data_IF_585624040263
#
_entry.id   IF_585624040263
#
_cell.length_a   1.000
_cell.length_b   1.000
_cell.length_c   1.000
_cell.angle_alpha   90.00
_cell.angle_beta   90.00
_cell.angle_gamma   90.00
#
_symmetry.space_group_name_H-M   'P 1'
#
loop_
_entity.id
_entity.type
_entity.pdbx_description
1 polymer ?
#
# COMPACT_ATOMS: atom_id res chain seq x y z
N UNK A 1 3.93 18.85 -8.37
CA UNK A 1 2.33 18.86 -8.05
C UNK A 1 2.40 17.37 -8.18
N UNK A 2 2.71 16.42 -7.62
CA UNK A 2 1.56 14.88 -7.63
C UNK A 2 1.62 14.09 -6.24
N UNK A 3 1.78 14.77 -5.59
CA UNK A 3 2.36 13.88 -4.01
C UNK A 3 0.82 13.46 -3.37
N UNK A 4 -0.28 13.74 -3.87
CA UNK A 4 -1.65 13.21 -3.07
C UNK A 4 -2.12 11.89 -3.85
N UNK A 5 -1.50 11.32 -4.77
CA UNK A 5 -2.49 10.16 -4.83
C UNK A 5 -1.23 9.09 -5.06
N UNK A 6 -0.28 9.23 -4.39
CA UNK A 6 0.62 7.68 -4.00
C UNK A 6 -0.38 7.84 -2.16
N UNK A 7 0.16 8.75 -1.29
CA UNK A 7 -0.02 8.42 -0.16
C UNK A 7 -1.94 8.26 0.13
N UNK A 8 -2.59 8.56 -0.68
CA UNK A 8 -3.88 8.12 -0.89
C UNK A 8 -4.02 6.80 0.10
N UNK A 9 -3.59 6.29 -0.74
CA UNK A 9 -3.31 4.30 -0.78
C UNK A 9 -3.06 3.93 0.38
N UNK A 10 -1.74 4.38 0.97
CA UNK A 10 -1.30 4.67 2.37
C UNK A 10 -2.19 4.72 3.29
N UNK A 11 -2.56 6.04 3.16
CA UNK A 11 -3.50 6.22 4.66
C UNK A 11 -4.99 5.07 4.50
N UNK A 12 -5.39 5.06 3.55
CA UNK A 12 -6.24 3.71 3.24
C UNK A 12 -6.29 3.06 3.96
N UNK A 13 -4.82 2.15 3.59
CA UNK A 13 -4.66 0.88 4.10
C UNK A 13 -3.99 0.98 5.82
N UNK A 14 -4.11 1.76 6.05
CA UNK A 14 -3.67 2.62 7.79
C UNK A 14 -4.93 2.25 8.73
N UNK A 15 -5.97 3.16 7.63
CA UNK A 15 -7.16 3.58 7.69
C UNK A 15 -8.29 2.58 8.14
N UNK A 16 -8.11 1.38 7.32
CA UNK A 16 -9.27 0.45 6.91
C UNK A 16 -10.19 0.60 5.64
N UNK A 17 -10.18 1.85 4.78
CA UNK A 17 -10.95 2.26 3.71
C UNK A 17 -10.67 1.77 2.90
N UNK A 18 -11.90 0.56 2.67
CA UNK A 18 -11.81 -0.82 1.76
C UNK A 18 -12.30 -0.22 0.38
N UNK A 19 -13.07 1.21 0.96
CA UNK A 19 -13.84 1.30 -0.60
C UNK A 19 -13.13 2.32 -1.77
N UNK A 20 -12.13 2.74 -0.72
CA UNK A 20 -10.78 3.77 -1.61
C UNK A 20 -10.06 2.08 -1.98
N UNK A 21 -9.57 1.51 -1.65
CA UNK A 21 -8.89 0.78 -2.30
C UNK A 21 -9.06 -0.50 -2.80
N UNK A 22 -10.69 -0.41 -3.20
CA UNK A 22 -11.39 -0.35 -4.35
C UNK A 22 -11.15 0.10 -5.15
N UNK A 23 -11.07 0.92 -5.97
CA UNK A 23 -10.07 1.99 -6.92
C UNK A 23 -9.13 2.03 -7.21
N UNK A 24 -8.20 1.28 -5.69
CA UNK A 24 -7.21 0.66 -6.63
C UNK A 24 -6.55 0.25 -7.23
N UNK A 25 -5.71 0.58 -8.37
CA UNK A 25 -4.98 -0.62 -9.49
C UNK A 25 -3.95 -1.37 -9.02
N UNK A 26 -3.35 -2.56 -9.11
CA UNK A 26 -1.73 -3.00 -8.81
C UNK A 26 -0.98 -2.23 -8.85
N UNK A 27 -0.76 -1.42 -9.71
CA UNK A 27 0.43 -0.23 -9.00
C UNK A 27 0.24 0.81 -8.24
N UNK A 28 -1.08 1.39 -7.84
CA UNK A 28 -1.56 1.86 -6.79
C UNK A 28 -0.89 0.90 -5.30
N UNK A 29 -1.03 0.03 -5.34
CA UNK A 29 -1.02 -1.25 -3.84
C UNK A 29 0.43 -1.25 -3.76
N UNK A 30 0.88 -1.31 -5.04
CA UNK A 30 2.84 -1.81 -5.07
C UNK A 30 3.98 -0.39 -5.17
N UNK A 31 2.84 0.55 -4.78
CA UNK A 31 3.86 2.05 -4.80
C UNK A 31 4.04 2.58 -3.61
N UNK A 32 5.73 2.11 -3.35
CA UNK A 32 6.18 2.58 -2.25
C UNK A 32 6.04 4.05 -2.16
N UNK A 33 5.88 4.34 -0.43
CA UNK A 33 6.28 5.95 -0.15
C UNK A 33 7.70 6.42 -0.28
N UNK A 34 7.93 7.55 0.46
CA UNK A 34 9.14 8.03 0.80
C UNK A 34 9.90 7.01 1.83
N UNK A 35 9.48 6.47 2.25
CA UNK A 35 10.07 5.47 3.60
C UNK A 35 10.36 4.08 2.83
N UNK A 36 9.63 3.83 1.55
CA UNK A 36 9.90 2.60 0.87
C UNK A 36 8.39 1.73 1.47
N UNK A 37 7.72 2.21 2.05
CA UNK A 37 6.73 1.38 2.41
C UNK A 37 5.58 1.26 1.59
N UNK A 38 4.80 0.50 0.74
CA UNK A 38 3.62 0.01 0.27
C UNK A 38 2.45 -0.10 1.07
N UNK A 39 1.55 0.50 0.55
CA UNK A 39 -0.08 0.43 0.97
C UNK A 39 0.02 -0.69 1.57
N UNK A 40 0.19 -1.68 1.41
CA UNK A 40 0.37 -3.66 2.08
C UNK A 40 1.07 -3.55 2.95
N UNK A 41 1.81 -2.95 3.27
CA UNK A 41 2.86 -2.71 4.39
C UNK A 41 2.35 -2.25 5.70
N UNK A 42 1.21 -0.92 5.66
CA UNK A 42 0.79 -0.12 6.16
C UNK A 42 -0.10 -0.99 6.94
N UNK A 43 -1.14 -1.68 5.98
CA UNK A 43 -2.19 -2.72 6.19
C UNK A 43 -1.51 -3.24 7.51
N UNK A 44 -0.38 -3.54 6.57
CA UNK A 44 -0.14 -5.34 7.38
C UNK A 44 0.67 -5.06 9.02
N UNK A 45 1.13 -3.36 9.14
CA UNK A 45 1.63 -2.99 10.40
C UNK A 45 0.29 -2.47 11.43
N UNK A 46 -0.66 -1.90 10.88
CA UNK A 46 -1.84 -1.92 11.44
C UNK A 46 -2.49 -2.80 11.99
N UNK A 47 -2.32 -3.67 11.24
CA UNK A 47 -3.38 -5.12 11.46
C UNK A 47 -4.35 -5.01 11.14
N UNK A 48 -4.74 -3.79 9.56
CA UNK A 48 -5.78 -4.02 8.99
C UNK A 48 -6.10 -5.17 7.93
N UNK A 49 -6.32 -6.16 8.60
CA UNK A 49 -6.58 -7.54 7.78
C UNK A 49 -7.41 -7.57 6.37
N UNK A 50 -8.76 -6.62 6.78
CA UNK A 50 -9.40 -6.84 5.55
C UNK A 50 -8.92 -5.70 4.39
N UNK A 51 -8.34 -4.48 4.46
CA UNK A 51 -7.56 -3.72 3.77
C UNK A 51 -6.49 -4.63 2.91
N UNK A 52 -5.36 -5.47 4.21
CA UNK A 52 -4.82 -6.34 3.46
C UNK A 52 -5.25 -7.30 2.72
N UNK A 53 -5.64 -7.99 3.15
CA UNK A 53 -6.86 -9.25 2.01
C UNK A 53 -7.27 -8.51 0.85
N UNK A 54 -7.41 -7.30 0.57
CA UNK A 54 -8.23 -6.26 -0.50
C UNK A 54 -6.78 -5.87 -1.73
N UNK A 55 -5.97 -5.32 -0.68
CA UNK A 55 -4.58 -5.25 -1.41
C UNK A 55 -4.40 -6.17 -2.27
N UNK A 56 -3.22 -7.12 -1.64
CA UNK A 56 -3.19 -8.63 -1.88
C UNK A 56 -4.22 -9.26 -3.02
N UNK A 57 -5.55 -9.63 -3.06
CA UNK A 57 -6.34 -9.61 -3.66
C UNK A 57 -6.35 -8.61 -4.96
N UNK A 58 -5.92 -7.72 -4.82
CA UNK A 58 -5.64 -6.85 -6.20
C UNK A 58 -4.36 -6.57 -6.69
N UNK A 59 -3.60 -7.65 -6.12
CA UNK A 59 -1.67 -8.28 -6.65
C UNK A 59 -1.25 -7.21 -6.54
N UNK A 60 -1.44 -6.28 -4.97
CA UNK A 60 -0.67 -5.99 -4.18
C UNK A 60 0.11 -6.90 -3.22
N UNK A 61 1.51 -6.79 -3.31
CA UNK A 61 3.06 -7.69 -3.07
C UNK A 61 3.37 -7.46 -2.03
N UNK A 62 3.34 -8.05 -0.88
CA UNK A 62 4.42 -7.61 0.99
C UNK A 62 5.86 -7.42 0.66
N UNK A 63 6.19 -7.28 -0.69
CA UNK A 63 7.62 -6.55 -0.96
C UNK A 63 8.14 -5.75 -0.55
N UNK A 64 8.80 -5.90 0.57
CA UNK A 64 9.65 -4.99 1.30
C UNK A 64 10.91 -3.67 0.06
N UNK A 65 10.44 -2.73 -0.57
CA UNK A 65 11.61 -2.35 -1.44
C UNK A 65 12.47 -1.90 -0.62
N UNK A 66 12.88 -1.51 0.92
CA UNK A 66 13.87 -1.20 1.76
C UNK A 66 15.53 -2.17 1.29
N UNK A 67 14.84 -3.21 0.64
CA UNK A 67 15.83 -4.47 0.49
C UNK A 67 16.68 -4.32 -0.79
N UNK A 68 16.20 -3.41 -2.06
CA UNK A 68 17.00 -3.04 -2.89
C UNK A 68 17.73 -1.56 -2.64
N UNK A 69 18.28 -1.45 -1.94
CA UNK A 69 19.90 -0.27 -1.28
C UNK A 69 21.05 -1.33 -0.59
N UNK A 70 21.35 -2.68 -1.42
CA UNK A 70 22.42 -3.25 -1.07
C UNK A 70 22.90 -3.77 -2.70
N UNK A 71 23.16 -3.13 -3.43
CA UNK A 71 24.46 -3.47 -4.26
C UNK A 71 24.89 -2.21 -4.84
#
# INVERSE_FOLDING_TARGET
MSVLDKDRFHRAARDGFLDLLRDATRKDCNSADEDGMTPTLWAAYYGNLDALRLIVGRGGEPRDTRHQRLM
#
